data_IF_735584249045
#
_entry.id   IF_735584249045
#
_cell.length_a   1.000
_cell.length_b   1.000
_cell.length_c   1.000
_cell.angle_alpha   90.00
_cell.angle_beta   90.00
_cell.angle_gamma   90.00
#
_symmetry.space_group_name_H-M   'P 1'
#
loop_
_entity.id
_entity.type
_entity.pdbx_description
1 polymer ?
#
# COMPACT_ATOMS: atom_id res chain seq x y z
N UNK A 1 10.13 -23.45 -42.83
CA UNK A 1 9.64 -22.92 -41.70
C UNK A 1 9.49 -22.91 -40.73
N UNK A 2 9.58 -21.83 -39.57
CA UNK A 2 10.42 -21.40 -39.12
C UNK A 2 9.44 -21.85 -37.51
N UNK A 3 9.88 -22.88 -36.69
CA UNK A 3 9.16 -23.11 -35.11
C UNK A 3 9.12 -21.83 -34.65
N UNK A 4 7.50 -21.84 -34.17
CA UNK A 4 7.26 -20.79 -32.86
C UNK A 4 8.44 -20.64 -32.06
N UNK A 5 8.39 -19.98 -31.07
CA UNK A 5 9.53 -20.24 -30.12
C UNK A 5 8.52 -21.23 -29.24
N UNK A 6 9.02 -22.04 -28.40
CA UNK A 6 8.40 -22.85 -27.28
C UNK A 6 8.46 -21.88 -25.88
N UNK A 7 6.73 -21.97 -25.34
CA UNK A 7 6.44 -21.27 -24.29
C UNK A 7 7.63 -21.39 -22.95
N UNK A 8 7.67 -20.45 -22.11
CA UNK A 8 8.66 -20.79 -21.25
C UNK A 8 8.01 -22.03 -20.64
N UNK A 9 8.12 -22.73 -19.68
CA UNK A 9 8.04 -23.92 -18.22
C UNK A 9 7.38 -22.84 -17.47
N UNK A 10 5.84 -23.36 -17.22
CA UNK A 10 4.96 -22.25 -15.79
C UNK A 10 5.37 -23.02 -14.87
N UNK A 11 5.84 -22.08 -13.80
CA UNK A 11 6.25 -22.06 -12.78
C UNK A 11 5.33 -23.01 -11.59
N UNK A 12 5.28 -23.53 -11.00
CA UNK A 12 4.14 -24.07 -10.24
C UNK A 12 3.99 -23.23 -9.17
N UNK A 13 2.66 -22.81 -9.04
CA UNK A 13 2.47 -21.53 -7.73
C UNK A 13 2.51 -19.54 -8.43
N UNK A 14 3.46 -19.87 -9.85
CA UNK A 14 2.96 -18.97 -10.14
C UNK A 14 2.21 -18.43 -11.70
N UNK A 15 1.06 -19.86 -11.59
CA UNK A 15 0.04 -19.81 -13.03
C UNK A 15 -0.30 -18.43 -12.89
N UNK A 16 -0.75 -17.74 -13.83
CA UNK A 16 -1.39 -16.33 -14.04
C UNK A 16 -2.82 -17.13 -13.50
N UNK A 17 -3.51 -16.26 -12.85
CA UNK A 17 -4.38 -16.59 -12.34
C UNK A 17 -6.07 -15.92 -13.45
N UNK A 18 -6.74 -16.20 -13.64
CA UNK A 18 -7.08 -15.91 -14.62
C UNK A 18 -8.29 -14.27 -13.58
N UNK A 19 -7.34 -13.88 -14.35
CA UNK A 19 -7.61 -12.10 -14.16
C UNK A 19 -9.48 -11.74 -13.90
N UNK A 20 -10.17 -12.06 -13.06
CA UNK A 20 -11.48 -11.92 -13.80
C UNK A 20 -11.82 -9.89 -13.47
N UNK A 21 -12.10 -9.58 -14.95
CA UNK A 21 -12.27 -8.00 -14.74
C UNK A 21 -13.25 -7.69 -14.43
N UNK A 22 -14.05 -8.51 -13.56
CA UNK A 22 -15.11 -7.93 -12.88
C UNK A 22 -14.64 -8.04 -11.40
N UNK A 23 -13.56 -8.78 -10.89
CA UNK A 23 -13.68 -8.77 -9.58
C UNK A 23 -13.65 -7.47 -8.43
N UNK A 24 -13.16 -6.60 -9.08
CA UNK A 24 -13.64 -4.80 -8.33
C UNK A 24 -14.98 -4.62 -8.52
N UNK A 25 -15.94 -5.13 -9.62
CA UNK A 25 -17.21 -4.72 -9.25
C UNK A 25 -18.01 -5.91 -8.63
N UNK A 26 -17.10 -6.78 -7.86
CA UNK A 26 -17.96 -7.55 -7.30
C UNK A 26 -18.02 -7.18 -5.16
N UNK A 27 -17.14 -5.50 -5.07
CA UNK A 27 -17.06 -5.38 -4.29
C UNK A 27 -18.08 -4.51 -3.27
N UNK A 28 -19.24 -5.31 -2.84
CA UNK A 28 -20.26 -4.51 -1.61
C UNK A 28 -19.82 -3.67 -1.09
N UNK A 29 -20.75 -2.32 -0.98
CA UNK A 29 -20.43 -1.08 0.49
C UNK A 29 -20.90 -2.29 1.79
N UNK A 30 -19.63 -2.21 2.59
CA UNK A 30 -20.74 -2.78 3.98
C UNK A 30 -21.05 -1.59 4.82
N UNK A 31 -20.97 -0.03 4.54
CA UNK A 31 -21.25 0.70 5.50
C UNK A 31 -21.34 2.02 4.16
N UNK A 32 -22.33 2.93 4.77
CA UNK A 32 -22.17 4.24 4.26
C UNK A 32 -20.98 5.21 4.23
N UNK A 33 -19.81 4.53 5.05
CA UNK A 33 -18.72 5.44 5.54
C UNK A 33 -17.43 5.00 4.49
N UNK A 34 -17.03 6.29 4.23
CA UNK A 34 -15.56 5.65 3.12
C UNK A 34 -14.54 5.63 4.24
N UNK A 35 -12.98 5.25 4.38
CA UNK A 35 -12.23 5.61 5.32
C UNK A 35 -11.09 6.35 4.23
N UNK A 36 -10.44 7.73 4.71
CA UNK A 36 -9.78 8.28 3.55
C UNK A 36 -8.29 7.77 4.07
N UNK A 37 -7.77 7.22 2.98
CA UNK A 37 -6.57 6.43 2.94
C UNK A 37 -5.45 7.40 1.95
N UNK A 38 -4.19 7.36 2.55
CA UNK A 38 -2.97 7.77 2.17
C UNK A 38 -2.19 6.60 1.69
N UNK A 39 -1.67 6.59 0.41
CA UNK A 39 -0.84 5.44 0.07
C UNK A 39 1.12 5.94 -0.35
N UNK A 40 1.66 5.20 0.13
CA UNK A 40 3.12 5.39 0.56
C UNK A 40 3.91 4.72 -0.20
N UNK A 41 4.80 4.96 -0.83
CA UNK A 41 5.52 4.01 -2.01
C UNK A 41 4.76 3.26 -3.46
N UNK A 42 5.19 3.61 -4.51
CA UNK A 42 5.03 3.23 -5.72
C UNK A 42 5.93 1.96 -6.22
N UNK A 43 7.09 2.00 -5.57
CA UNK A 43 8.48 1.12 -5.70
C UNK A 43 8.67 0.81 -7.12
N UNK A 44 9.26 -0.22 -7.38
CA UNK A 44 9.62 -0.42 -8.72
C UNK A 44 8.80 -1.39 -9.28
N UNK A 45 8.69 -2.32 -8.16
CA UNK A 45 7.19 -3.42 -8.72
C UNK A 45 5.69 -3.23 -8.59
N UNK A 46 5.30 -1.51 -8.35
CA UNK A 46 4.25 -0.67 -8.81
C UNK A 46 3.43 -1.24 -7.39
N UNK A 47 3.56 -2.09 -6.65
CA UNK A 47 3.21 -2.37 -5.51
C UNK A 47 2.30 -1.71 -4.47
N UNK A 48 2.32 -0.44 -4.16
CA UNK A 48 1.77 0.75 -3.86
C UNK A 48 0.26 1.32 -4.90
N UNK A 49 0.28 0.52 -5.86
CA UNK A 49 -1.08 0.57 -6.52
C UNK A 49 -1.41 -0.54 -6.87
N UNK A 50 -1.19 -1.59 -6.45
CA UNK A 50 -1.23 -3.24 -6.78
C UNK A 50 -2.77 -4.14 -6.33
N UNK A 51 -3.31 -3.20 -4.93
CA UNK A 51 -4.20 -3.53 -4.24
C UNK A 51 -5.63 -2.97 -4.98
N UNK A 52 -5.42 -2.03 -5.58
CA UNK A 52 -6.50 -1.17 -6.18
C UNK A 52 -7.53 -0.27 -5.15
N UNK A 53 -7.13 0.18 -3.97
CA UNK A 53 -7.90 0.44 -3.13
C UNK A 53 -8.99 1.38 -3.62
N UNK A 54 -8.75 2.40 -4.71
CA UNK A 54 -9.14 3.36 -5.12
C UNK A 54 -10.66 2.42 -5.89
N UNK A 55 -10.79 2.02 -5.81
CA UNK A 55 -11.84 0.36 -6.62
C UNK A 55 -12.79 0.18 -5.26
N UNK A 56 -12.30 0.49 -4.66
CA UNK A 56 -13.12 -0.36 -2.70
C UNK A 56 -14.01 0.96 -2.37
N UNK A 57 -15.29 0.84 -2.48
CA UNK A 57 -16.32 1.66 -2.12
C UNK A 57 -16.86 2.16 -0.85
N UNK A 58 -15.67 1.56 0.31
CA UNK A 58 -15.63 2.04 1.29
C UNK A 58 -14.15 2.62 1.62
N UNK A 59 -13.62 2.95 0.81
CA UNK A 59 -12.17 3.56 0.38
C UNK A 59 -12.11 4.77 -0.13
N UNK A 60 -11.73 6.25 0.15
CA UNK A 60 -11.13 7.23 -1.05
C UNK A 60 -9.47 6.81 -0.39
N UNK A 61 -8.60 7.29 -1.52
CA UNK A 61 -7.56 7.85 -1.76
C UNK A 61 -7.47 9.13 -1.74
N UNK A 62 -6.89 9.65 -0.67
CA UNK A 62 -6.90 11.01 -0.28
C UNK A 62 -5.73 11.66 -0.91
N UNK A 63 -4.44 10.63 -0.59
CA UNK A 63 -3.12 11.38 -0.52
C UNK A 63 -2.12 10.35 -1.25
N UNK A 64 -1.19 10.65 -2.04
CA UNK A 64 -0.16 9.94 -2.34
C UNK A 64 1.24 10.19 -2.33
N UNK A 65 2.48 9.33 -1.89
CA UNK A 65 3.77 9.83 -1.47
C UNK A 65 4.93 8.93 -2.01
N UNK A 66 6.04 9.28 -3.11
CA UNK A 66 7.06 8.79 -3.38
C UNK A 66 8.05 9.48 -3.14
N UNK A 67 8.94 9.15 -2.72
CA UNK A 67 10.79 10.02 -2.82
C UNK A 67 10.80 10.54 -4.22
N UNK A 68 10.28 9.93 -5.26
CA UNK A 68 10.92 10.03 -6.67
C UNK A 68 9.83 10.21 -7.10
N UNK A 69 9.86 11.90 -7.73
CA UNK A 69 8.50 12.72 -8.47
C UNK A 69 8.41 12.06 -9.69
N UNK A 70 8.60 11.34 -10.54
CA UNK A 70 8.04 10.73 -11.26
C UNK A 70 7.22 9.07 -10.77
N UNK A 71 7.47 8.61 -9.57
CA UNK A 71 7.01 7.69 -9.36
C UNK A 71 5.90 7.92 -8.53
N UNK A 72 5.78 9.02 -7.77
CA UNK A 72 5.18 9.90 -7.03
C UNK A 72 3.72 10.18 -7.91
N UNK A 73 4.17 10.79 -9.16
CA UNK A 73 2.87 10.92 -10.24
C UNK A 73 2.30 9.63 -10.80
N UNK A 74 3.14 9.22 -10.94
CA UNK A 74 2.38 7.70 -11.64
C UNK A 74 1.42 6.71 -11.04
N UNK A 75 1.94 7.22 -8.90
CA UNK A 75 1.15 6.58 -8.71
C UNK A 75 0.07 7.30 -8.38
N UNK A 76 0.24 8.70 -8.19
CA UNK A 76 -1.22 9.66 -7.79
C UNK A 76 -2.14 9.17 -9.39
N UNK A 77 -1.67 9.26 -10.60
CA UNK A 77 -2.45 8.76 -11.80
C UNK A 77 -3.12 7.50 -11.07
N UNK A 78 -2.21 6.21 -11.21
CA UNK A 78 -2.72 4.71 -10.85
C UNK A 78 -4.02 4.95 -9.31
N UNK A 79 -3.65 5.74 -8.67
CA UNK A 79 -5.25 5.99 -7.75
C UNK A 79 -6.08 6.95 -7.77
N UNK A 80 -5.82 7.54 -8.67
CA UNK A 80 -6.87 8.88 -9.00
C UNK A 80 -6.73 9.86 -8.21
N UNK A 81 -5.81 9.94 -7.77
CA UNK A 81 -5.71 11.14 -6.90
C UNK A 81 -5.00 12.56 -7.17
N UNK A 82 -4.91 13.49 -6.45
CA UNK A 82 -4.28 14.81 -6.79
C UNK A 82 -3.09 15.09 -5.92
N UNK A 83 -3.76 15.27 -5.02
CA UNK A 83 -2.74 15.32 -4.05
C UNK A 83 -1.88 14.56 -3.29
N UNK A 84 -0.33 15.29 -3.53
CA UNK A 84 1.03 14.50 -3.42
C UNK A 84 1.51 15.05 -2.30
N UNK A 85 2.42 14.22 -1.51
CA UNK A 85 3.15 14.56 -0.17
C UNK A 85 4.94 14.11 -0.86
N UNK A 86 5.53 15.26 -0.16
CA UNK A 86 7.21 14.69 -0.67
C UNK A 86 7.82 13.31 0.31
N UNK A 87 7.20 13.17 1.31
CA UNK A 87 7.83 11.66 2.11
C UNK A 87 5.98 11.63 2.77
N UNK A 88 6.95 10.67 3.36
CA UNK A 88 6.17 9.64 4.81
C UNK A 88 5.83 10.92 5.72
N UNK A 89 6.79 11.49 6.32
CA UNK A 89 6.73 12.27 7.38
C UNK A 89 5.87 13.59 7.06
N UNK A 90 5.74 13.85 5.87
CA UNK A 90 4.79 15.26 5.80
C UNK A 90 3.42 14.74 5.31
N UNK A 91 2.91 13.38 5.16
CA UNK A 91 2.05 13.18 4.89
C UNK A 91 1.37 12.70 6.18
N UNK A 92 1.93 11.93 7.04
CA UNK A 92 1.45 11.52 8.35
C UNK A 92 0.92 12.63 9.42
N UNK A 93 1.44 14.27 8.76
CA UNK A 93 0.95 15.35 9.53
C UNK A 93 -0.52 15.53 8.98
N UNK A 94 -1.39 15.02 7.88
CA UNK A 94 -2.10 15.34 7.41
C UNK A 94 -3.48 14.70 8.27
N UNK A 95 -4.31 15.41 9.12
CA UNK A 95 -5.63 14.92 9.80
C UNK A 95 -6.81 14.52 9.31
N UNK A 96 -6.57 14.43 7.31
CA UNK A 96 -7.57 14.27 6.81
C UNK A 96 -7.34 12.72 6.41
N UNK A 97 -6.42 11.91 6.45
CA UNK A 97 -5.91 10.86 7.02
C UNK A 97 -6.07 10.54 7.96
N UNK A 98 -6.93 8.88 7.60
CA UNK A 98 -7.39 8.06 8.93
C UNK A 98 -6.55 7.10 8.50
N UNK A 99 -6.01 6.35 7.56
CA UNK A 99 -5.05 5.15 7.32
C UNK A 99 -4.05 5.31 6.27
N UNK A 100 -2.92 4.42 6.22
CA UNK A 100 -1.83 4.86 5.38
C UNK A 100 -1.38 3.10 5.13
N UNK A 101 -1.29 2.46 3.57
CA UNK A 101 -0.67 2.03 3.21
C UNK A 101 0.08 2.04 3.04
N UNK A 102 1.40 1.34 3.60
CA UNK A 102 3.26 1.55 3.24
C UNK A 102 3.47 0.13 2.48
N UNK A 103 3.94 0.84 1.56
CA UNK A 103 4.42 -0.33 0.16
C UNK A 103 5.90 0.70 -0.31
N UNK A 104 6.99 1.61 0.61
CA UNK A 104 8.15 1.25 0.30
C UNK A 104 9.00 0.30 0.33
N UNK A 105 10.45 0.19 0.74
CA UNK A 105 11.12 -0.63 0.62
C UNK A 105 11.09 -1.36 1.73
N UNK A 106 11.44 -2.71 2.03
CA UNK A 106 11.48 -3.42 2.72
C UNK A 106 12.26 -3.19 4.39
N UNK A 107 13.74 -2.75 4.35
CA UNK A 107 14.55 -2.36 5.27
C UNK A 107 13.45 -1.36 6.19
N UNK A 108 12.79 -0.26 5.51
CA UNK A 108 11.86 0.83 6.00
C UNK A 108 10.81 0.68 6.87
N UNK A 109 9.87 -0.26 6.64
CA UNK A 109 8.35 -0.89 6.65
C UNK A 109 8.26 -0.71 8.23
N UNK A 110 9.09 -1.51 8.74
CA UNK A 110 8.67 -1.12 10.53
C UNK A 110 8.61 0.11 11.06
N UNK A 111 9.97 0.94 10.75
CA UNK A 111 9.92 2.18 10.98
C UNK A 111 8.98 3.05 10.38
N UNK A 112 8.71 2.91 8.87
CA UNK A 112 7.52 3.73 8.64
C UNK A 112 6.03 3.33 9.22
N UNK A 113 6.09 2.36 9.42
CA UNK A 113 4.52 1.46 10.04
C UNK A 113 4.43 2.35 11.89
N UNK A 114 5.10 2.27 12.15
CA UNK A 114 5.67 3.25 14.11
C UNK A 114 5.18 4.14 13.48
N UNK A 115 5.86 4.83 12.34
CA UNK A 115 5.74 6.33 12.62
C UNK A 115 3.79 6.61 12.27
N UNK A 116 3.76 5.98 11.49
CA UNK A 116 2.22 5.85 11.07
C UNK A 116 0.96 5.85 12.40
N UNK A 117 1.26 4.83 13.47
CA UNK A 117 0.67 4.57 14.26
C UNK A 117 1.12 5.48 15.45
N UNK A 118 2.25 6.01 15.75
CA UNK A 118 2.43 7.20 16.76
C UNK A 118 1.95 8.20 16.39
N UNK A 119 1.28 8.41 14.77
CA UNK A 119 0.64 9.67 14.50
C UNK A 119 -0.83 9.86 14.99
N UNK A 120 -1.17 8.17 15.12
CA UNK A 120 -2.77 7.91 15.84
C UNK A 120 -3.43 7.83 14.37
N UNK A 121 -2.82 7.36 13.53
CA UNK A 121 -3.46 6.88 11.77
C UNK A 121 -3.57 5.27 12.27
N UNK A 122 -4.32 4.26 11.21
CA UNK A 122 -4.31 2.88 11.25
C UNK A 122 -3.01 2.40 10.20
N UNK A 123 -2.56 1.37 9.99
CA UNK A 123 -1.60 1.54 9.01
C UNK A 123 -1.90 -0.12 8.63
N UNK A 124 -1.58 -0.27 7.09
CA UNK A 124 -1.49 -1.44 6.04
C UNK A 124 -0.20 -1.69 5.66
N UNK A 125 0.67 -2.90 5.55
CA UNK A 125 1.70 -3.01 4.86
C UNK A 125 1.91 -3.72 4.10
N UNK A 126 2.74 -3.54 3.18
CA UNK A 126 3.43 -4.59 1.96
C UNK A 126 3.85 -5.12 2.82
N UNK A 127 4.52 -6.49 2.14
CA UNK A 127 5.28 -7.31 2.94
C UNK A 127 6.39 -7.32 2.00
N UNK A 128 7.48 -7.75 3.94
CA UNK A 128 7.50 -8.31 4.88
C UNK A 128 7.11 -6.89 5.83
N UNK A 129 6.50 -7.33 7.00
CA UNK A 129 6.33 -6.19 8.37
C UNK A 129 7.41 -5.67 8.64
N UNK A 130 8.43 -6.54 8.74
CA UNK A 130 10.06 -6.37 9.31
C UNK A 130 11.13 -7.08 8.51
N UNK A 131 12.01 -6.05 8.76
CA UNK A 131 13.64 -7.13 7.75
C UNK A 131 14.52 -7.35 8.91
N UNK A 132 14.88 -8.32 9.12
CA UNK A 132 16.03 -8.61 9.55
C UNK A 132 16.15 -8.15 10.81
N UNK A 133 15.45 -7.62 11.59
CA UNK A 133 15.42 -7.31 13.06
C UNK A 133 14.89 -7.74 13.59
N UNK A 134 15.03 -7.97 14.62
CA UNK A 134 13.68 -8.65 15.89
C UNK A 134 13.42 -7.71 16.90
N UNK A 135 14.25 -6.68 16.71
CA UNK A 135 14.22 -5.45 17.66
C UNK A 135 12.71 -4.36 16.73
N UNK A 136 12.87 -4.21 15.54
CA UNK A 136 11.93 -3.40 14.86
C UNK A 136 10.94 -4.29 15.17
N UNK A 137 10.33 -5.74 15.05
CA UNK A 137 9.63 -6.29 15.62
C UNK A 137 8.88 -5.96 16.83
N UNK A 138 9.65 -6.24 17.97
CA UNK A 138 9.43 -5.97 19.10
C UNK A 138 8.79 -4.58 19.48
N UNK A 139 9.47 -3.83 18.86
CA UNK A 139 9.02 -2.16 18.81
C UNK A 139 7.80 -2.25 17.99
N UNK A 140 7.30 -2.43 16.47
CA UNK A 140 6.05 -2.44 16.08
C UNK A 140 5.51 -3.33 16.96
N UNK A 141 5.19 -4.00 17.36
CA UNK A 141 4.19 -4.97 18.09
C UNK A 141 3.98 -4.04 19.49
N UNK A 142 4.64 -3.60 19.93
CA UNK A 142 4.64 -2.27 21.30
C UNK A 142 3.36 -1.05 21.05
N UNK A 143 3.95 -0.82 19.95
CA UNK A 143 3.35 0.42 19.26
C UNK A 143 2.01 0.04 18.80
N UNK A 144 1.36 -1.02 17.91
CA UNK A 144 -0.01 -1.45 17.99
C UNK A 144 -0.21 -1.18 19.59
N UNK A 145 0.10 -1.92 20.51
CA UNK A 145 -0.55 -2.15 21.46
C UNK A 145 -0.77 -1.17 22.17
N UNK A 146 0.41 0.18 22.23
CA UNK A 146 0.21 1.26 22.71
C UNK A 146 -0.89 2.30 22.70
N UNK A 147 -0.75 2.21 21.31
CA UNK A 147 -1.66 3.29 20.17
C UNK A 147 -3.16 2.87 20.28
N UNK A 148 -3.75 1.63 20.64
CA UNK A 148 -4.77 0.99 19.89
C UNK A 148 -5.37 1.47 18.41
N UNK A 149 -4.52 1.68 17.52
CA UNK A 149 -4.72 1.26 15.84
C UNK A 149 -4.47 0.09 15.54
N UNK A 150 -4.94 0.21 14.45
CA UNK A 150 -4.92 -0.94 13.44
C UNK A 150 -4.10 -1.52 12.56
N UNK A 151 -3.02 -2.32 12.90
CA UNK A 151 -2.10 -2.72 11.76
C UNK A 151 -2.44 -3.77 11.20
#
# INVERSE_FOLDING_TARGET
MAQAPAKPPVIQGFEEAPTDPNAAKAWKPISDRKIRVGIVGYGVCRFGAAFSFQDHPNVEVVAVSDLFPDRCAALAQACRCEKTYPSLEEMVKDDQIEAIFVATDAPSHARHCIDVLKHGKHVACAVPATFGSLEDAAQLFEVVKSTGKTY
#
